data_IF_867323977979
#
_entry.id   IF_867323977979
#
_cell.length_a   1.000
_cell.length_b   1.000
_cell.length_c   1.000
_cell.angle_alpha   90.00
_cell.angle_beta   90.00
_cell.angle_gamma   90.00
#
_symmetry.space_group_name_H-M   'P 1'
#
loop_
_entity.id
_entity.type
_entity.pdbx_description
1 polymer ?
#
# COMPACT_ATOMS: atom_id res chain seq x y z
N UNK A 1 30.26 15.73 6.36
CA UNK A 1 30.68 14.50 5.98
C UNK A 1 29.65 14.55 4.90
N UNK A 2 29.15 14.92 3.64
CA UNK A 2 28.30 14.27 2.69
C UNK A 2 27.86 12.76 2.37
N UNK A 3 27.25 12.00 2.84
CA UNK A 3 26.88 10.54 2.71
C UNK A 3 25.64 11.04 1.49
N UNK A 4 26.04 10.36 0.45
CA UNK A 4 24.82 10.71 -0.69
C UNK A 4 23.80 9.92 -0.90
N UNK A 5 23.23 10.11 -0.58
CA UNK A 5 21.47 8.83 -0.74
C UNK A 5 21.94 8.66 -2.36
N UNK A 6 21.64 7.36 -2.67
CA UNK A 6 21.33 6.38 -3.65
C UNK A 6 20.11 6.54 -3.91
N UNK A 7 19.42 7.12 -3.75
CA UNK A 7 17.60 7.17 -4.19
C UNK A 7 18.03 7.71 -6.30
N UNK A 8 17.43 6.74 -6.74
CA UNK A 8 17.49 6.92 -8.18
C UNK A 8 16.47 8.34 -8.21
N UNK A 9 16.88 9.01 -9.42
CA UNK A 9 16.62 10.17 -9.47
C UNK A 9 15.64 10.29 -10.82
N UNK A 10 14.09 9.16 -10.68
CA UNK A 10 13.34 9.62 -11.54
C UNK A 10 12.48 10.22 -10.23
N UNK A 11 10.96 10.37 -11.04
CA UNK A 11 9.82 10.87 -10.35
C UNK A 11 9.29 9.48 -10.03
N UNK A 12 9.10 9.67 -8.59
CA UNK A 12 8.40 8.11 -8.00
C UNK A 12 7.45 7.58 -8.28
N UNK A 13 6.51 8.28 -9.31
CA UNK A 13 5.19 7.56 -9.90
C UNK A 13 5.47 7.22 -11.01
N UNK A 14 6.91 7.23 -11.32
CA UNK A 14 6.95 6.11 -12.53
C UNK A 14 6.83 5.07 -13.31
N UNK A 15 6.16 4.26 -12.04
CA UNK A 15 5.52 2.67 -12.11
C UNK A 15 3.98 3.06 -12.63
N UNK A 16 3.67 4.29 -12.61
CA UNK A 16 2.02 4.19 -13.61
C UNK A 16 2.33 4.69 -14.89
N UNK A 17 3.50 4.52 -15.84
CA UNK A 17 3.73 5.06 -16.78
C UNK A 17 3.33 3.92 -17.85
N UNK A 18 2.11 4.55 -19.01
CA UNK A 18 1.80 3.40 -19.76
C UNK A 18 0.52 2.59 -19.38
N UNK A 19 -0.09 3.02 -18.07
CA UNK A 19 -1.16 1.59 -17.31
C UNK A 19 -2.38 2.90 -17.68
N UNK A 20 -3.56 2.07 -17.82
CA UNK A 20 -4.45 3.17 -17.64
C UNK A 20 -4.56 3.08 -16.13
N UNK A 21 -6.00 4.22 -16.03
CA UNK A 21 -6.41 4.35 -14.12
C UNK A 21 -6.80 3.01 -13.58
N UNK A 22 -7.68 2.40 -14.23
CA UNK A 22 -7.71 1.07 -14.16
C UNK A 22 -6.56 0.03 -13.68
N UNK A 23 -6.06 -0.23 -14.31
CA UNK A 23 -4.32 -1.12 -14.64
C UNK A 23 -3.65 -0.37 -13.37
N UNK A 24 -3.74 1.03 -13.23
CA UNK A 24 -3.01 1.91 -12.32
C UNK A 24 -3.27 1.24 -10.67
N UNK A 25 -4.58 1.75 -10.48
CA UNK A 25 -5.27 1.42 -9.08
C UNK A 25 -5.00 0.00 -8.75
N UNK A 26 -4.89 -1.15 -9.51
CA UNK A 26 -4.95 -2.19 -9.40
C UNK A 26 -3.74 -2.74 -9.03
N UNK A 27 -2.68 -2.18 -9.94
CA UNK A 27 -1.19 -2.44 -9.37
C UNK A 27 -0.90 -1.99 -8.10
N UNK A 28 -1.53 -1.11 -8.00
CA UNK A 28 -1.00 0.11 -6.57
C UNK A 28 -2.04 -0.76 -5.48
N UNK A 29 -3.07 -1.53 -5.64
CA UNK A 29 -3.02 -2.39 -4.48
C UNK A 29 -2.35 -3.63 -4.45
N UNK A 30 -2.32 -4.32 -5.40
CA UNK A 30 -1.24 -5.33 -5.93
C UNK A 30 0.23 -4.91 -4.71
N UNK A 31 0.61 -3.82 -5.02
CA UNK A 31 1.79 -3.18 -4.21
C UNK A 31 1.61 -3.42 -2.78
N UNK A 32 0.40 -3.44 -1.99
CA UNK A 32 0.17 -3.36 -0.80
C UNK A 32 -0.18 -4.85 -0.56
N UNK A 33 -0.94 -5.38 -1.22
CA UNK A 33 -1.32 -7.03 -0.53
C UNK A 33 0.35 -7.81 -0.90
N UNK A 34 0.75 -7.52 -1.97
CA UNK A 34 2.52 -7.92 -1.76
C UNK A 34 2.89 -7.89 -0.46
N UNK A 35 2.79 -6.25 -0.29
CA UNK A 35 3.72 -5.49 1.42
C UNK A 35 3.86 -6.92 2.34
N UNK A 36 1.99 -7.05 2.62
CA UNK A 36 1.78 -8.12 3.71
C UNK A 36 2.16 -8.86 3.50
N UNK A 37 1.89 -9.69 2.19
CA UNK A 37 2.64 -11.11 1.92
C UNK A 37 4.26 -11.06 2.34
N UNK A 38 4.90 -10.53 2.15
CA UNK A 38 6.60 -10.32 2.19
C UNK A 38 6.96 -10.06 3.70
N UNK A 39 6.19 -9.14 4.13
CA UNK A 39 5.87 -8.80 5.97
C UNK A 39 6.43 -10.66 6.44
N UNK A 40 4.80 -11.21 5.82
CA UNK A 40 4.48 -12.53 7.01
C UNK A 40 5.96 -13.08 6.50
N UNK A 41 6.33 -13.66 5.00
CA UNK A 41 6.81 -14.57 4.66
C UNK A 41 8.10 -14.14 5.72
N UNK A 42 9.00 -13.34 5.23
CA UNK A 42 10.41 -12.92 5.75
C UNK A 42 10.23 -11.97 6.56
N UNK A 43 9.53 -11.63 7.15
CA UNK A 43 9.88 -10.67 8.95
C UNK A 43 8.61 -11.70 9.96
N UNK A 44 7.84 -12.52 9.75
CA UNK A 44 7.02 -13.21 10.55
C UNK A 44 6.08 -12.38 11.11
N UNK A 45 5.71 -11.71 10.89
CA UNK A 45 4.82 -10.34 10.62
C UNK A 45 4.86 -9.56 11.81
N UNK A 46 6.51 -9.15 11.29
CA UNK A 46 6.66 -8.13 12.50
C UNK A 46 6.37 -6.63 12.30
N UNK A 47 6.17 -6.49 10.80
CA UNK A 47 5.76 -4.88 10.74
C UNK A 47 4.03 -4.47 10.26
N UNK A 48 3.26 -6.27 10.17
CA UNK A 48 1.86 -5.74 9.51
C UNK A 48 1.09 -7.10 10.24
N UNK A 49 0.02 -6.91 11.11
CA UNK A 49 -0.73 -8.47 11.22
C UNK A 49 -1.74 -8.27 10.56
N UNK A 50 -1.42 -8.76 9.37
CA UNK A 50 -2.58 -8.32 8.10
C UNK A 50 -3.72 -9.30 7.81
N UNK A 51 -3.27 -10.96 8.11
CA UNK A 51 -3.63 -12.28 7.74
C UNK A 51 -4.83 -12.54 9.10
N UNK A 52 -4.12 -12.08 9.61
CA UNK A 52 -5.03 -12.23 11.42
C UNK A 52 -5.81 -11.16 11.89
N UNK A 53 -5.58 -9.77 11.25
CA UNK A 53 -5.89 -8.55 11.58
C UNK A 53 -7.99 -8.70 11.24
N UNK A 54 -8.57 -8.07 11.55
CA UNK A 54 -10.12 -7.43 11.43
C UNK A 54 -10.40 -7.08 10.17
N UNK A 55 -11.10 -7.03 9.70
CA UNK A 55 -11.66 -5.28 8.50
C UNK A 55 -11.24 -4.56 8.56
N UNK A 56 -11.25 -3.55 9.74
CA UNK A 56 -10.94 -2.29 10.30
C UNK A 56 -10.01 -2.18 10.89
N UNK A 57 -8.56 -3.47 11.32
CA UNK A 57 -7.69 -3.12 11.17
C UNK A 57 -7.14 -3.33 9.78
N UNK A 58 -6.89 -4.44 8.78
CA UNK A 58 -6.83 -4.73 7.51
C UNK A 58 -7.18 -2.97 6.48
N UNK A 59 -8.07 -2.47 6.75
CA UNK A 59 -8.62 -1.27 5.98
C UNK A 59 -7.68 -0.22 6.73
N UNK A 60 -7.30 0.04 7.77
CA UNK A 60 -6.41 1.01 8.35
C UNK A 60 -5.46 1.25 7.98
N UNK A 61 -4.46 -0.36 7.74
CA UNK A 61 -3.28 -0.28 7.79
C UNK A 61 -3.49 0.24 6.05
N UNK A 62 -4.40 0.01 5.47
CA UNK A 62 -4.41 0.38 3.65
C UNK A 62 -4.33 2.04 3.79
N UNK A 63 -4.90 2.86 4.48
CA UNK A 63 -5.32 3.76 4.70
C UNK A 63 -4.21 4.41 4.85
N UNK A 64 -3.09 4.17 6.05
CA UNK A 64 -1.70 4.52 6.53
C UNK A 64 -0.81 4.33 4.89
N UNK A 65 -0.66 3.40 4.45
CA UNK A 65 -0.13 2.89 2.66
C UNK A 65 -0.72 4.10 2.18
N UNK A 66 -2.07 4.25 1.52
CA UNK A 66 -2.49 5.79 0.87
C UNK A 66 -2.06 6.78 1.19
N UNK A 67 -1.83 7.14 2.40
CA UNK A 67 -1.22 8.40 3.13
C UNK A 67 -0.13 8.50 2.95
N UNK A 68 0.74 7.62 2.84
CA UNK A 68 2.44 7.47 2.66
C UNK A 68 3.06 7.58 1.02
N UNK A 69 1.98 7.09 0.73
CA UNK A 69 1.84 7.09 -0.46
C UNK A 69 2.10 8.86 -1.35
N UNK A 70 0.85 9.42 -1.11
CA UNK A 70 0.83 11.32 -1.32
C UNK A 70 2.49 11.40 -0.05
N UNK A 71 2.83 11.32 0.43
CA UNK A 71 3.57 11.82 1.30
C UNK A 71 4.82 11.72 0.61
N UNK A 72 5.22 10.66 0.07
CA UNK A 72 5.94 10.18 -0.70
C UNK A 72 5.96 10.77 -2.39
N UNK A 73 4.77 11.47 -2.41
CA UNK A 73 4.97 11.61 -4.18
C UNK A 73 4.76 10.07 -4.57
N UNK A 74 4.48 9.39 -4.52
CA UNK A 74 4.38 8.24 -5.28
C UNK A 74 2.91 8.06 -6.40
N UNK A 75 2.20 8.90 -5.74
CA UNK A 75 0.97 8.71 -5.74
C UNK A 75 0.66 9.53 -7.50
N UNK A 76 0.86 8.89 -9.05
CA UNK A 76 0.43 9.54 -10.29
C UNK A 76 -0.60 10.51 -10.17
N UNK A 77 -0.70 11.81 -11.43
CA UNK A 77 -1.72 12.36 -10.97
C UNK A 77 -3.44 11.76 -11.68
N UNK A 78 -2.59 10.65 -12.61
CA UNK A 78 -3.51 10.28 -13.51
C UNK A 78 -4.82 8.88 -12.34
N UNK A 79 -4.08 8.79 -10.80
CA UNK A 79 -4.97 7.94 -9.97
C UNK A 79 -5.59 8.15 -9.45
N UNK A 80 -6.88 7.78 -9.88
CA UNK A 80 -8.37 8.43 -9.07
C UNK A 80 -8.38 7.11 -7.56
N UNK A 81 -8.50 7.75 -6.68
CA UNK A 81 -8.72 6.93 -5.46
C UNK A 81 -10.26 6.50 -5.45
N UNK A 82 -11.28 7.05 -6.28
CA UNK A 82 -12.07 6.09 -6.25
C UNK A 82 -12.23 4.76 -7.26
N UNK A 83 -11.28 4.90 -7.99
CA UNK A 83 -10.81 3.29 -8.77
C UNK A 83 -9.94 2.95 -7.62
N UNK A 84 -9.27 3.64 -6.85
CA UNK A 84 -8.44 2.76 -5.67
C UNK A 84 -9.21 1.66 -4.95
N UNK A 85 -10.10 2.46 -4.31
CA UNK A 85 -10.93 1.70 -3.38
C UNK A 85 -12.25 1.08 -4.08
N UNK A 86 -12.86 0.97 -4.86
CA UNK A 86 -13.39 -0.05 -5.66
C UNK A 86 -12.64 -1.12 -6.42
N UNK A 87 -11.14 -1.08 -6.51
CA UNK A 87 -10.13 -2.26 -6.26
C UNK A 87 -9.26 -2.67 -5.38
N UNK A 88 -9.49 -1.96 -4.10
CA UNK A 88 -9.37 -2.29 -3.05
C UNK A 88 -10.67 -3.07 -2.36
N UNK A 89 -11.70 -2.69 -2.37
CA UNK A 89 -13.23 -3.30 -2.56
C UNK A 89 -12.99 -4.94 -2.65
N UNK A 90 -13.06 -5.33 -3.99
CA UNK A 90 -12.45 -6.50 -4.61
C UNK A 90 -11.24 -7.54 -4.23
N UNK A 91 -10.43 -6.58 -3.97
CA UNK A 91 -8.60 -7.49 -3.77
C UNK A 91 -8.41 -7.89 -2.64
N UNK A 92 -8.39 -6.29 -1.58
CA UNK A 92 -7.68 -6.26 -0.23
C UNK A 92 -7.78 -7.40 0.88
N UNK A 93 -8.85 -7.80 1.02
CA UNK A 93 -9.06 -9.22 1.74
C UNK A 93 -8.68 -10.51 1.11
N UNK A 94 -7.80 -10.18 0.20
CA UNK A 94 -7.65 -12.19 -0.22
C UNK A 94 -5.68 -11.95 -0.38
N UNK A 95 -5.79 -12.85 -0.09
CA UNK A 95 -3.74 -12.98 0.04
C UNK A 95 -3.08 -12.58 -1.28
N UNK A 96 -1.75 -11.68 -1.55
CA UNK A 96 -0.79 -12.11 -2.76
C UNK A 96 0.17 -11.87 -2.66
N UNK A 97 0.38 -13.46 -2.67
CA UNK A 97 1.84 -14.31 -3.08
C UNK A 97 2.60 -13.76 -4.40
N UNK A 98 3.95 -13.83 -4.57
CA UNK A 98 4.80 -13.50 -5.47
C UNK A 98 4.31 -14.65 -5.91
N UNK A 99 3.68 -15.73 -6.31
CA UNK A 99 3.48 -16.73 -7.11
C UNK A 99 2.15 -15.86 -8.28
N UNK A 100 0.99 -15.24 -7.48
CA UNK A 100 0.12 -14.96 -7.99
C UNK A 100 0.68 -13.53 -8.86
N UNK A 101 1.55 -12.64 -8.34
CA UNK A 101 1.99 -11.58 -9.42
C UNK A 101 2.34 -12.01 -10.56
N UNK A 102 3.42 -13.16 -10.43
CA UNK A 102 4.02 -14.29 -12.03
C UNK A 102 2.97 -14.14 -12.76
N UNK A 103 2.01 -15.09 -12.43
CA UNK A 103 0.87 -15.83 -13.03
C UNK A 103 0.08 -14.14 -13.81
N UNK A 104 -0.07 -13.19 -13.10
CA UNK A 104 -0.58 -11.81 -13.21
C UNK A 104 -0.09 -10.94 -13.95
N UNK A 105 1.39 -10.99 -13.91
CA UNK A 105 2.06 -9.83 -14.70
C UNK A 105 3.14 -10.56 -15.68
N UNK A 106 3.53 -11.78 -15.44
CA UNK A 106 4.03 -12.81 -16.16
C UNK A 106 5.93 -12.26 -15.87
N UNK A 107 6.10 -11.23 -14.74
CA UNK A 107 7.17 -11.23 -14.11
C UNK A 107 7.50 -10.34 -12.64
N UNK A 108 8.08 -11.08 -11.67
CA UNK A 108 8.18 -10.38 -10.27
C UNK A 108 9.81 -10.21 -10.14
N UNK A 109 9.80 -9.23 -10.54
CA UNK A 109 11.48 -9.21 -10.04
C UNK A 109 11.76 -7.53 -9.22
N UNK A 110 11.83 -7.39 -7.95
CA UNK A 110 12.51 -6.34 -7.46
C UNK A 110 13.47 -5.38 -8.29
N UNK A 111 14.55 -6.25 -9.35
CA UNK A 111 15.31 -5.64 -10.15
C UNK A 111 14.74 -5.25 -11.00
N UNK A 112 13.86 -5.63 -11.62
CA UNK A 112 13.00 -5.46 -12.90
C UNK A 112 12.97 -3.23 -13.20
N UNK A 113 12.55 -2.58 -12.04
CA UNK A 113 12.36 -1.15 -11.98
C UNK A 113 14.25 -1.02 -12.50
N UNK A 114 15.36 -1.37 -11.99
CA UNK A 114 16.55 -0.86 -12.32
C UNK A 114 16.95 -1.20 -13.90
N UNK A 115 16.37 -1.77 -14.92
CA UNK A 115 16.31 -2.14 -15.89
C UNK A 115 15.11 -1.22 -16.67
N UNK A 116 14.48 -0.44 -15.63
CA UNK A 116 13.29 0.24 -16.90
C UNK A 116 11.45 -0.66 -16.93
N UNK A 117 11.99 -2.02 -15.80
CA UNK A 117 10.46 -2.15 -15.97
C UNK A 117 9.66 -2.41 -14.93
N UNK A 118 8.59 -2.66 -14.34
CA UNK A 118 8.12 -2.59 -13.22
C UNK A 118 7.81 -3.57 -12.13
N UNK A 119 8.33 -3.06 -10.81
CA UNK A 119 8.00 -3.99 -9.58
C UNK A 119 7.44 -3.61 -8.70
N UNK A 120 6.11 -4.31 -8.35
CA UNK A 120 5.08 -4.53 -7.16
C UNK A 120 6.09 -3.93 -5.83
N UNK A 121 7.10 -4.77 -5.54
CA UNK A 121 7.97 -4.62 -4.45
C UNK A 121 8.77 -3.12 -4.25
N UNK A 122 9.33 -3.04 -5.76
CA UNK A 122 10.06 -1.57 -5.58
C UNK A 122 9.23 -0.61 -5.63
N UNK A 123 7.87 -0.27 -5.76
CA UNK A 123 6.90 0.56 -5.84
C UNK A 123 6.49 0.59 -4.77
N UNK A 124 6.03 -0.67 -3.84
CA UNK A 124 5.53 -0.10 -2.48
C UNK A 124 6.70 -0.18 -1.65
N UNK A 125 8.25 -0.11 -1.43
CA UNK A 125 9.54 0.21 -0.97
C UNK A 125 9.22 1.83 -1.10
N UNK A 126 9.16 2.47 -2.73
CA UNK A 126 8.96 3.73 -3.01
C UNK A 126 8.07 4.56 -1.51
N UNK A 127 6.52 3.87 -1.65
CA UNK A 127 5.47 4.02 -0.72
C UNK A 127 6.15 4.29 0.40
N UNK A 128 6.32 3.20 1.44
CA UNK A 128 7.25 3.19 2.46
C UNK A 128 8.08 3.92 3.07
N UNK A 129 9.30 4.14 1.74
CA UNK A 129 10.69 4.56 2.44
C UNK A 129 11.58 3.88 2.69
N UNK A 130 11.03 2.64 2.84
CA UNK A 130 12.14 1.30 3.24
C UNK A 130 12.01 0.08 2.77
N UNK A 131 13.16 -0.73 2.77
CA UNK A 131 12.86 -2.11 2.19
C UNK A 131 11.95 -3.32 2.87
N UNK A 132 12.32 -4.33 2.91
CA UNK A 132 12.13 -5.42 4.05
C UNK A 132 12.67 -5.71 4.93
N UNK A 133 13.84 -5.42 4.27
CA UNK A 133 15.02 -5.79 5.93
C UNK A 133 15.23 -4.39 6.33
N UNK A 134 14.79 -3.08 6.51
CA UNK A 134 15.61 -1.69 6.51
C UNK A 134 15.27 -1.71 8.23
N UNK A 135 15.75 -2.16 9.23
CA UNK A 135 15.84 -1.74 10.63
C UNK A 135 16.74 -0.78 10.88
N UNK A 136 16.86 0.78 10.39
CA UNK A 136 16.45 1.75 11.43
C UNK A 136 15.39 2.25 10.58
N UNK A 137 14.99 2.24 9.55
CA UNK A 137 14.08 2.94 7.90
C UNK A 137 12.17 2.81 8.61
N UNK A 138 12.16 1.19 9.23
CA UNK A 138 10.54 0.90 9.56
C UNK A 138 10.70 2.01 10.90
N UNK A 139 11.63 2.39 11.40
CA UNK A 139 11.04 3.23 12.72
C UNK A 139 9.82 4.41 12.14
N UNK A 140 9.78 4.85 10.69
CA UNK A 140 9.45 5.90 10.53
C UNK A 140 7.76 5.52 10.08
N UNK A 141 7.64 3.84 10.01
CA UNK A 141 6.46 3.43 9.09
C UNK A 141 5.93 2.96 10.56
N UNK A 142 6.24 2.53 11.83
CA UNK A 142 6.04 2.27 13.21
C UNK A 142 5.53 3.89 13.96
N UNK A 143 5.95 4.61 13.63
CA UNK A 143 5.49 5.69 14.11
C UNK A 143 4.57 6.60 13.24
N UNK A 144 4.56 6.16 12.30
CA UNK A 144 3.34 6.68 11.67
C UNK A 144 1.85 5.58 11.69
N UNK A 145 2.49 4.49 12.10
CA UNK A 145 1.62 3.49 12.59
C UNK A 145 1.25 4.18 13.81
N UNK A 146 1.67 4.65 14.65
CA UNK A 146 1.26 4.91 16.31
C UNK A 146 0.52 5.89 15.81
N UNK A 147 0.97 6.73 15.09
CA UNK A 147 -0.18 8.01 15.04
C UNK A 147 -1.45 8.29 14.20
N UNK A 148 -1.99 6.58 14.00
CA UNK A 148 -3.39 6.22 13.24
C UNK A 148 -3.80 5.91 14.64
N UNK A 149 -5.27 6.10 15.20
CA UNK A 149 -6.30 5.55 15.82
C UNK A 149 -6.21 4.35 15.85
N UNK A 150 -6.21 3.06 16.86
CA UNK A 150 -6.60 1.66 16.75
C UNK A 150 -8.16 1.54 17.23
N UNK A 151 -9.22 2.61 17.16
CA UNK A 151 -9.95 2.45 17.53
C UNK A 151 -11.07 2.79 16.21
N UNK A 152 -11.88 1.92 15.78
CA UNK A 152 -12.60 2.70 14.57
C UNK A 152 -13.49 4.15 14.76
N UNK A 153 -14.34 3.87 15.80
CA UNK A 153 -14.80 5.15 15.98
C UNK A 153 -13.89 6.83 16.42
N UNK A 154 -12.72 6.56 16.87
CA UNK A 154 -11.49 7.74 16.99
C UNK A 154 -11.27 7.70 15.60
N UNK A 155 -10.58 6.94 14.75
CA UNK A 155 -9.93 7.06 13.31
C UNK A 155 -10.86 7.93 12.61
N UNK A 156 -12.11 7.67 12.45
CA UNK A 156 -13.70 8.24 11.69
C UNK A 156 -13.71 9.47 12.22
N UNK A 157 -13.22 9.91 13.65
CA UNK A 157 -13.63 11.12 14.07
C UNK A 157 -12.50 12.36 13.08
N UNK A 158 -11.51 11.94 12.89
CA UNK A 158 -10.01 12.96 12.33
C UNK A 158 -10.10 12.66 10.59
N UNK A 159 -11.12 13.58 10.06
CA UNK A 159 -11.28 13.77 8.49
C UNK A 159 -10.15 14.12 7.86
N UNK A 160 -9.10 14.93 8.21
CA UNK A 160 -7.69 14.84 8.20
C UNK A 160 -6.94 13.46 7.16
N UNK A 161 -7.17 12.57 7.96
CA UNK A 161 -6.30 11.32 7.29
C UNK A 161 -6.86 10.74 5.92
N UNK A 162 -8.05 10.82 6.25
CA UNK A 162 -9.40 10.67 4.27
C UNK A 162 -9.49 11.24 3.86
N UNK A 163 -9.31 12.84 3.63
CA UNK A 163 -9.75 14.04 3.28
C UNK A 163 -8.68 14.05 1.68
N UNK A 164 -7.24 13.65 1.95
CA UNK A 164 -6.43 13.46 0.88
C UNK A 164 -6.05 12.32 -0.53
N UNK A 165 -6.95 11.10 0.28
CA UNK A 165 -7.11 9.57 -0.04
C UNK A 165 -8.49 8.98 -0.76
N UNK A 166 -9.48 10.27 -1.14
CA UNK A 166 -10.73 9.80 -1.49
C UNK A 166 -12.11 10.25 -0.73
N UNK A 167 -11.64 10.97 -0.04
CA UNK A 167 -12.48 11.12 1.58
C UNK A 167 -13.57 10.36 2.57
N UNK A 168 -13.91 10.48 3.36
CA UNK A 168 -14.17 9.72 4.72
C UNK A 168 -15.52 8.62 4.51
N UNK A 169 -16.10 9.06 3.07
CA UNK A 169 -17.71 8.43 3.03
C UNK A 169 -17.02 6.91 2.16
N UNK A 170 -16.01 7.20 1.29
CA UNK A 170 -15.79 6.10 0.82
C UNK A 170 -14.94 5.10 1.45
N UNK A 171 -14.10 5.44 2.71
CA UNK A 171 -13.38 4.40 3.71
C UNK A 171 -14.41 3.58 4.56
N UNK A 172 -15.47 4.40 5.11
CA UNK A 172 -16.74 3.79 5.59
C UNK A 172 -17.32 2.87 4.52
N UNK A 173 -17.71 2.86 3.58
CA UNK A 173 -18.52 2.51 2.20
C UNK A 173 -17.29 1.00 2.11
N UNK A 174 -15.62 1.12 2.12
CA UNK A 174 -14.85 -0.16 1.85
C UNK A 174 -15.02 -0.83 3.62
N UNK A 175 -14.41 -0.37 4.62
CA UNK A 175 -15.35 -1.05 5.70
C UNK A 175 -16.72 -1.89 5.92
N UNK A 176 -17.35 -0.94 5.85
CA UNK A 176 -18.55 -1.96 5.45
C UNK A 176 -18.90 -3.14 4.47
N UNK A 177 -18.20 -2.81 3.38
CA UNK A 177 -18.37 -3.79 2.27
C UNK A 177 -17.28 -4.98 3.16
N UNK A 178 -16.04 -4.62 3.41
CA UNK A 178 -14.95 -5.94 4.27
C UNK A 178 -15.76 -6.61 5.31
N UNK A 179 -16.67 -5.82 6.42
CA UNK A 179 -16.77 -6.47 7.94
C UNK A 179 -18.19 -7.70 6.68
N UNK A 180 -18.96 -7.08 5.99
CA UNK A 180 -19.83 -8.23 5.13
C UNK A 180 -18.88 -9.63 4.83
N UNK A 181 -18.28 -8.96 3.82
CA UNK A 181 -17.29 -10.72 3.20
C UNK A 181 -16.83 -11.13 3.95
N UNK A 182 -16.67 -10.87 5.65
CA UNK A 182 -15.72 -11.67 6.46
C UNK A 182 -16.72 -12.44 7.75
N UNK A 183 -18.03 -11.88 7.42
CA UNK A 183 -18.80 -12.39 8.42
C UNK A 183 -20.04 -13.85 7.28
N UNK A 184 -19.75 -13.99 6.09
CA UNK A 184 -19.99 -15.11 5.02
C UNK A 184 -18.87 -16.43 5.47
#
# INVERSE_FOLDING_TARGET
MFGSSGFVSGPQDSWARGLSSAQAAEWFVDCFRMRMDDDQVWCGAEHHGYYFASAFEKMREFLIFCNLAVDNGVVPSTLSWDVVLKKAEDLILYAFEKSDAQEKYGQENVFAALTGGRSLRASAMSVYGFGINGEPQSTQFKNAMANYPNVESTLFRTKAYFGRVGGMDKWEKLLAAMKRATEE
#
